data_IF_820983840834
#
_entry.id   IF_820983840834
#
_cell.length_a   1.000
_cell.length_b   1.000
_cell.length_c   1.000
_cell.angle_alpha   90.00
_cell.angle_beta   90.00
_cell.angle_gamma   90.00
#
_symmetry.space_group_name_H-M   'P 1'
#
loop_
_entity.id
_entity.type
_entity.pdbx_description
1 polymer ?
#
# COMPACT_ATOMS: atom_id res chain seq x y z
N UNK A 1 24.27 -31.77 -4.12
CA UNK A 1 25.28 -30.84 -4.62
C UNK A 1 24.25 -29.77 -5.83
N UNK A 2 24.39 -28.39 -5.08
CA UNK A 2 23.93 -27.67 -5.84
C UNK A 2 24.67 -26.77 -6.98
N UNK A 3 24.21 -27.40 -8.62
CA UNK A 3 24.98 -27.40 -9.99
C UNK A 3 24.41 -25.68 -9.95
N UNK A 4 24.79 -24.66 -9.53
CA UNK A 4 24.41 -23.25 -9.47
C UNK A 4 24.63 -23.05 -10.98
N UNK A 5 23.41 -22.85 -11.87
CA UNK A 5 24.37 -22.77 -13.47
C UNK A 5 24.13 -21.11 -13.55
N UNK A 6 25.49 -20.39 -14.35
CA UNK A 6 25.79 -19.31 -14.48
C UNK A 6 24.09 -18.43 -14.72
N UNK A 7 23.48 -19.14 -15.38
CA UNK A 7 21.94 -18.48 -15.79
C UNK A 7 21.45 -18.29 -14.28
N UNK A 8 21.56 -18.85 -12.72
CA UNK A 8 20.66 -18.59 -11.89
C UNK A 8 21.67 -17.36 -11.12
N UNK A 9 22.92 -17.56 -10.73
CA UNK A 9 23.91 -16.69 -10.97
C UNK A 9 23.09 -15.18 -11.34
N UNK A 10 23.19 -15.27 -12.47
CA UNK A 10 22.96 -13.92 -13.59
C UNK A 10 21.35 -13.15 -12.91
N UNK A 11 20.20 -14.82 -13.02
CA UNK A 11 19.00 -14.00 -12.25
C UNK A 11 19.06 -13.72 -11.02
N UNK A 12 19.43 -14.38 -10.22
CA UNK A 12 19.63 -13.63 -8.56
C UNK A 12 20.42 -12.00 -8.90
N UNK A 13 21.43 -11.98 -9.70
CA UNK A 13 21.92 -10.53 -9.59
C UNK A 13 21.14 -9.17 -10.17
N UNK A 14 20.27 -9.96 -10.96
CA UNK A 14 19.52 -9.34 -11.71
C UNK A 14 18.05 -8.58 -10.77
N UNK A 15 17.90 -10.00 -10.01
CA UNK A 15 16.44 -9.81 -8.93
C UNK A 15 16.87 -8.57 -7.68
N UNK A 16 18.71 -8.68 -7.52
CA UNK A 16 18.59 -7.87 -6.39
C UNK A 16 19.15 -6.66 -6.79
N UNK A 17 19.26 -6.37 -8.40
CA UNK A 17 19.72 -4.93 -8.63
C UNK A 17 17.87 -4.66 -9.00
N UNK A 18 16.99 -4.98 -8.94
CA UNK A 18 15.71 -4.95 -8.92
C UNK A 18 15.14 -3.96 -7.60
N UNK A 19 15.20 -4.58 -6.62
CA UNK A 19 15.41 -4.65 -5.57
C UNK A 19 16.16 -3.40 -4.98
N UNK A 20 16.98 -2.75 -5.04
CA UNK A 20 18.11 -2.07 -5.26
C UNK A 20 17.43 -0.57 -5.42
N UNK A 21 17.04 -1.05 -6.44
CA UNK A 21 16.61 0.45 -8.28
C UNK A 21 15.16 0.76 -7.47
N UNK A 22 13.91 -0.10 -6.67
CA UNK A 22 13.10 0.26 -6.47
C UNK A 22 12.88 0.37 -5.16
N UNK A 23 13.87 -0.15 -3.95
CA UNK A 23 13.95 0.49 -2.37
C UNK A 23 13.75 1.80 -2.44
N UNK A 24 14.87 2.56 -3.19
CA UNK A 24 15.26 3.99 -3.47
C UNK A 24 13.54 4.99 -3.89
N UNK A 25 12.95 4.35 -4.55
CA UNK A 25 11.49 5.32 -5.24
C UNK A 25 10.49 4.80 -4.52
N UNK A 26 10.41 3.79 -3.49
CA UNK A 26 9.49 3.38 -2.58
C UNK A 26 9.55 3.25 -1.26
N UNK A 27 9.64 4.39 -0.65
CA UNK A 27 10.46 4.50 0.75
C UNK A 27 9.41 4.08 2.15
N UNK A 28 8.27 3.63 1.56
CA UNK A 28 7.03 2.99 2.27
C UNK A 28 6.82 1.62 2.20
N UNK A 29 7.49 0.98 1.23
CA UNK A 29 7.86 -0.15 1.09
C UNK A 29 9.34 -1.07 1.36
N UNK A 30 9.12 -1.77 1.97
CA UNK A 30 10.30 -2.52 2.16
C UNK A 30 10.71 -3.88 0.83
N UNK A 31 11.67 -3.83 0.38
CA UNK A 31 11.92 -4.55 -0.96
C UNK A 31 12.90 -5.43 -0.54
N UNK A 32 12.90 -6.68 -0.97
CA UNK A 32 13.28 -8.05 -0.67
C UNK A 32 13.80 -8.95 -1.65
N UNK A 33 14.82 -9.90 -2.31
CA UNK A 33 15.06 -10.69 -3.17
C UNK A 33 15.09 -12.00 -2.39
N UNK A 34 14.09 -12.89 -2.43
CA UNK A 34 14.21 -14.27 -2.51
C UNK A 34 15.05 -15.50 -3.63
N UNK A 35 16.00 -15.75 -2.88
CA UNK A 35 16.83 -16.84 -4.12
C UNK A 35 16.07 -17.93 -4.32
N UNK A 36 15.49 -18.25 -2.81
CA UNK A 36 14.78 -19.71 -3.13
C UNK A 36 13.71 -19.44 -4.08
N UNK A 37 12.84 -18.40 -4.24
CA UNK A 37 11.64 -18.44 -4.98
C UNK A 37 11.66 -17.69 -6.03
N UNK A 38 12.96 -17.11 -6.60
CA UNK A 38 13.26 -16.60 -7.64
C UNK A 38 12.29 -15.10 -7.52
N UNK A 39 11.76 -14.50 -6.49
CA UNK A 39 10.89 -13.67 -6.55
C UNK A 39 11.31 -12.46 -5.70
N UNK A 40 10.77 -10.96 -5.89
CA UNK A 40 10.56 -10.06 -5.45
C UNK A 40 9.34 -10.00 -4.81
N UNK A 41 9.47 -9.57 -2.99
CA UNK A 41 9.03 -9.47 -1.90
C UNK A 41 8.89 -8.13 -1.67
N UNK A 42 7.48 -7.66 -1.57
CA UNK A 42 7.34 -6.21 -1.21
C UNK A 42 6.50 -6.77 0.10
N UNK A 43 6.99 -5.38 1.63
CA UNK A 43 6.15 -5.32 2.78
C UNK A 43 5.88 -4.45 2.66
N UNK A 44 4.60 -3.50 3.17
CA UNK A 44 4.31 -2.61 3.36
C UNK A 44 4.30 -1.83 4.56
N UNK A 45 4.93 -0.41 4.92
CA UNK A 45 5.88 0.09 6.03
C UNK A 45 5.24 1.16 6.43
N UNK A 46 3.82 1.68 6.08
CA UNK A 46 3.28 2.79 6.07
C UNK A 46 1.81 2.22 6.86
N UNK A 47 0.90 3.09 7.46
CA UNK A 47 -0.26 3.14 8.20
C UNK A 47 -1.50 1.83 7.29
N UNK A 48 -1.63 0.76 8.09
CA UNK A 48 -2.05 -0.24 7.24
C UNK A 48 -3.48 -1.01 8.02
N UNK A 49 -3.48 -1.83 7.84
CA UNK A 49 -4.97 -2.54 8.40
C UNK A 49 -3.97 -3.80 8.90
N UNK A 50 -4.87 -3.96 10.51
CA UNK A 50 -4.66 -5.02 11.12
C UNK A 50 -4.14 -6.66 10.46
N UNK A 51 -2.47 -6.64 10.09
CA UNK A 51 -2.04 -8.24 9.38
C UNK A 51 -0.81 -7.46 8.59
N UNK A 52 -1.17 -6.31 8.24
CA UNK A 52 0.22 -5.69 7.57
C UNK A 52 -0.22 -6.24 5.51
N UNK A 53 0.69 -5.32 4.70
CA UNK A 53 0.45 -5.81 3.48
C UNK A 53 1.74 -6.43 2.86
N UNK A 54 1.81 -7.63 2.77
CA UNK A 54 3.06 -8.44 2.15
C UNK A 54 2.68 -8.81 0.24
N UNK A 55 3.33 -8.64 -0.77
CA UNK A 55 3.40 -8.75 -1.54
C UNK A 55 4.43 -9.96 -2.87
N UNK A 56 4.29 -10.39 -3.60
CA UNK A 56 5.13 -11.55 -4.09
C UNK A 56 4.93 -11.61 -5.36
N UNK A 57 6.03 -11.28 -6.62
CA UNK A 57 5.74 -11.29 -7.77
C UNK A 57 7.22 -11.61 -8.34
N UNK A 58 7.15 -12.73 -9.51
CA UNK A 58 8.65 -13.08 -10.24
C UNK A 58 9.27 -12.18 -11.36
N UNK A 59 8.63 -11.18 -11.43
CA UNK A 59 8.57 -9.70 -12.17
C UNK A 59 8.36 -8.35 -11.82
N UNK A 60 9.45 -7.19 -11.57
CA UNK A 60 9.05 -5.98 -11.21
C UNK A 60 7.63 -5.72 -11.66
N UNK A 61 7.41 -5.05 -12.71
CA UNK A 61 5.77 -4.93 -13.33
C UNK A 61 4.99 -5.37 -13.06
N UNK A 62 4.92 -6.60 -12.61
CA UNK A 62 4.11 -7.41 -11.65
C UNK A 62 4.23 -7.04 -10.09
N UNK A 63 5.29 -6.92 -9.80
CA UNK A 63 4.84 -6.69 -8.02
C UNK A 63 4.52 -5.14 -7.96
N UNK A 64 4.82 -4.18 -8.57
CA UNK A 64 4.50 -3.23 -8.42
C UNK A 64 2.51 -2.92 -8.76
N UNK A 65 2.30 -3.81 -9.81
CA UNK A 65 0.94 -3.72 -10.22
C UNK A 65 -0.11 -4.55 -8.81
N UNK A 66 0.99 -5.26 -8.36
CA UNK A 66 0.32 -5.98 -6.77
C UNK A 66 0.56 -4.70 -5.21
N UNK A 67 0.98 -4.23 -5.82
CA UNK A 67 1.46 -2.97 -4.65
C UNK A 67 0.70 -1.86 -4.35
N UNK A 68 0.02 -2.22 -5.87
CA UNK A 68 -0.53 -0.65 -5.94
C UNK A 68 -2.14 -1.44 -5.92
N UNK A 69 -2.49 -2.53 -6.11
CA UNK A 69 -3.79 -2.98 -5.88
C UNK A 69 -4.35 -3.35 -4.73
N UNK A 70 -3.26 -3.97 -3.79
CA UNK A 70 -3.54 -4.15 -2.39
C UNK A 70 -3.29 -2.91 -1.69
N UNK A 71 -2.84 -2.00 -1.87
CA UNK A 71 -3.18 -0.22 -1.16
C UNK A 71 -4.32 0.19 -1.27
N UNK A 72 -4.97 0.27 -2.78
CA UNK A 72 -6.78 0.07 -3.04
C UNK A 72 -7.54 -0.49 -2.48
N UNK A 73 -6.93 -1.51 -2.67
CA UNK A 73 -8.25 -2.96 -2.06
C UNK A 73 -8.22 -2.97 -0.73
N UNK A 74 -7.08 -2.61 0.33
CA UNK A 74 -7.55 -2.02 1.84
C UNK A 74 -7.87 -0.50 2.19
N UNK A 75 -7.72 0.61 1.39
CA UNK A 75 -8.42 1.77 1.44
C UNK A 75 -9.85 1.51 1.50
N UNK A 76 -10.39 0.86 -0.27
CA UNK A 76 -11.64 0.99 -0.37
C UNK A 76 -12.77 -0.09 0.65
N UNK A 77 -11.58 -1.40 1.24
CA UNK A 77 -12.49 -1.99 2.82
C UNK A 77 -12.60 -1.22 4.09
N UNK A 78 -12.11 -0.32 4.55
CA UNK A 78 -12.11 0.50 5.26
C UNK A 78 -13.45 1.00 5.71
N UNK A 79 -14.19 0.91 6.75
CA UNK A 79 -15.04 1.96 6.05
C UNK A 79 -15.62 2.22 6.99
N UNK A 80 -14.51 3.30 7.97
CA UNK A 80 -14.38 3.96 8.81
C UNK A 80 -13.67 5.63 8.39
N UNK A 81 -12.60 5.88 7.12
CA UNK A 81 -11.72 6.90 6.91
C UNK A 81 -12.57 7.87 5.75
N UNK A 82 -13.89 7.15 5.32
CA UNK A 82 -14.92 7.53 4.14
C UNK A 82 -15.79 8.92 5.23
N UNK A 83 -16.50 8.22 6.25
CA UNK A 83 -17.24 8.80 6.99
C UNK A 83 -17.16 10.39 7.87
N UNK A 84 -15.70 11.00 7.68
CA UNK A 84 -15.58 12.17 8.04
C UNK A 84 -16.09 13.39 6.99
N UNK A 85 -15.60 12.54 5.80
CA UNK A 85 -16.23 14.14 5.19
C UNK A 85 -17.58 14.64 4.48
N UNK A 86 -18.54 13.79 5.18
CA UNK A 86 -19.93 14.16 4.84
C UNK A 86 -20.51 15.06 6.51
N UNK A 87 -20.13 15.28 7.03
CA UNK A 87 -20.38 15.88 8.58
C UNK A 87 -19.64 17.05 8.89
N UNK A 88 -18.96 18.08 7.97
CA UNK A 88 -19.19 19.16 7.93
C UNK A 88 -19.93 20.20 6.78
N UNK A 89 -20.75 19.65 6.21
CA UNK A 89 -21.91 20.21 5.72
C UNK A 89 -22.87 21.01 6.35
N UNK A 90 -23.30 20.63 7.73
CA UNK A 90 -24.68 20.77 8.08
C UNK A 90 -24.49 21.65 9.47
N UNK A 91 -23.58 22.36 9.86
CA UNK A 91 -23.31 23.06 10.62
C UNK A 91 -22.05 24.16 10.29
N UNK A 92 -23.40 25.46 9.88
CA UNK A 92 -23.30 26.50 10.57
C UNK A 92 -23.70 27.39 10.11
N UNK A 93 -25.57 28.26 10.52
CA UNK A 93 -25.96 29.54 10.76
C UNK A 93 -26.41 29.25 11.96
N UNK A 94 -25.80 29.95 13.00
CA UNK A 94 -26.60 30.54 14.24
C UNK A 94 -26.90 32.59 13.88
N UNK A 95 -28.31 32.57 14.43
CA UNK A 95 -28.04 33.84 15.28
C UNK A 95 -30.14 34.27 15.00
N UNK A 96 -30.57 34.52 15.76
CA UNK A 96 -32.02 35.36 15.19
C UNK A 96 -33.10 35.33 15.86
N UNK A 97 -33.46 35.32 17.41
CA UNK A 97 -34.11 35.05 18.44
C UNK A 97 -34.87 36.49 18.48
N UNK A 98 -36.70 35.71 18.52
CA UNK A 98 -37.63 37.02 19.03
C UNK A 98 -38.87 36.65 18.82
N UNK A 99 -39.43 36.06 20.21
CA UNK A 99 -40.79 36.48 20.77
C UNK A 99 -42.11 36.48 19.79
N UNK A 100 -43.18 35.81 19.74
CA UNK A 100 -44.64 36.45 19.46
C UNK A 100 -45.56 35.42 19.97
N UNK A 101 -46.05 35.20 21.66
CA UNK A 101 -47.07 35.82 21.62
C UNK A 101 -48.43 34.92 21.43
N UNK A 102 -49.14 34.32 22.20
CA UNK A 102 -50.13 33.70 22.27
C UNK A 102 -51.58 34.64 22.24
N UNK A 103 -52.56 34.59 21.77
CA UNK A 103 -53.90 34.46 21.87
C UNK A 103 -54.79 33.93 20.58
#
# INVERSE_FOLDING_TARGET
MILTNESDTLADQVGRGYVESLQRRLPDWWLMYSPYGRSLVAFYRGPCAQGGIRVEAEHPEELLRLMGDAIQTQWKTQPGLTRDLSTDAARESPSGSQKGTAR
#
